data_IF_756806002616
#
_entry.id   IF_756806002616
#
_cell.length_a   1.000
_cell.length_b   1.000
_cell.length_c   1.000
_cell.angle_alpha   90.00
_cell.angle_beta   90.00
_cell.angle_gamma   90.00
#
_symmetry.space_group_name_H-M   'P 1'
#
loop_
_entity.id
_entity.type
_entity.pdbx_description
1 polymer ?
#
# COMPACT_ATOMS: atom_id res chain seq x y z
N UNK A 1 -11.63 -0.61 -27.35
CA UNK A 1 -12.38 -0.90 -25.89
C UNK A 1 -10.96 -1.50 -25.14
N UNK A 2 -10.52 -0.43 -24.41
CA UNK A 2 -9.55 -0.58 -24.09
C UNK A 2 -9.90 -1.56 -22.35
N UNK A 3 -9.46 -2.74 -22.39
CA UNK A 3 -9.57 -4.10 -21.56
C UNK A 3 -8.80 -2.99 -19.94
N UNK A 4 -9.80 -3.16 -19.22
CA UNK A 4 -8.88 -2.06 -18.34
C UNK A 4 -8.24 -3.49 -17.13
N UNK A 5 -7.58 -3.62 -17.16
CA UNK A 5 -6.21 -4.30 -16.48
C UNK A 5 -6.45 -4.62 -14.69
N UNK A 6 -7.23 -5.54 -14.65
CA UNK A 6 -7.95 -6.20 -12.97
C UNK A 6 -6.28 -6.60 -12.38
N UNK A 7 -6.14 -5.64 -10.91
CA UNK A 7 -5.11 -6.12 -10.11
C UNK A 7 -5.58 -7.38 -9.81
N UNK A 8 -4.01 -8.41 -9.91
CA UNK A 8 -4.34 -9.68 -8.92
C UNK A 8 -4.41 -9.66 -7.78
N UNK A 9 -5.56 -9.74 -7.04
CA UNK A 9 -5.43 -10.06 -5.88
C UNK A 9 -4.67 -10.82 -4.99
N UNK A 10 -3.50 -12.10 -5.51
CA UNK A 10 -2.39 -12.23 -4.83
C UNK A 10 -1.44 -11.14 -5.09
N UNK A 11 -0.98 -10.46 -6.07
CA UNK A 11 -0.04 -9.41 -6.16
C UNK A 11 -0.51 -8.36 -4.78
N UNK A 12 -1.53 -7.93 -4.74
CA UNK A 12 -2.12 -7.02 -3.38
C UNK A 12 -1.62 -7.73 -2.28
N UNK A 13 -1.93 -9.22 -2.11
CA UNK A 13 -2.09 -9.68 -0.59
C UNK A 13 -0.29 -9.30 -0.19
N UNK A 14 0.65 -9.82 -1.68
CA UNK A 14 2.05 -9.85 -1.34
C UNK A 14 2.78 -8.16 -1.22
N UNK A 15 1.59 -7.22 -1.63
CA UNK A 15 2.40 -5.93 -1.12
C UNK A 15 2.02 -5.65 0.46
N UNK A 16 1.26 -6.25 0.48
CA UNK A 16 0.50 -6.13 1.61
C UNK A 16 1.22 -7.18 2.75
N UNK A 17 2.01 -8.03 2.54
CA UNK A 17 2.93 -8.96 3.47
C UNK A 17 4.07 -8.12 3.58
N UNK A 18 4.86 -7.94 2.06
CA UNK A 18 5.80 -7.01 2.31
C UNK A 18 5.99 -6.02 3.19
N UNK A 19 5.10 -5.08 3.04
CA UNK A 19 4.66 -3.94 3.89
C UNK A 19 4.71 -4.28 5.40
N UNK A 20 3.78 -5.66 5.57
CA UNK A 20 4.13 -5.84 7.43
C UNK A 20 5.58 -6.07 7.64
N UNK A 21 5.88 -7.41 6.61
CA UNK A 21 7.27 -7.76 6.87
C UNK A 21 8.52 -6.60 7.31
N UNK A 22 8.10 -5.52 6.64
CA UNK A 22 9.06 -3.95 6.69
C UNK A 22 8.59 -3.59 8.09
N UNK A 23 7.77 -3.33 8.61
CA UNK A 23 7.43 -3.02 10.14
C UNK A 23 7.56 -3.75 10.95
N UNK A 24 7.38 -5.58 10.71
CA UNK A 24 7.64 -6.17 11.34
C UNK A 24 9.08 -6.06 12.06
N UNK A 25 10.30 -5.35 10.75
CA UNK A 25 11.50 -5.40 11.17
C UNK A 25 12.32 -4.19 11.86
N UNK A 26 11.50 -2.75 11.52
CA UNK A 26 11.88 -1.96 12.18
C UNK A 26 11.01 -0.78 12.62
N UNK A 27 9.62 -0.89 12.19
CA UNK A 27 8.79 -0.09 12.73
C UNK A 27 8.44 -0.36 14.32
N UNK A 28 7.25 0.54 14.48
CA UNK A 28 7.24 0.80 15.39
C UNK A 28 5.80 -0.21 15.84
N UNK A 29 5.30 -0.92 16.89
CA UNK A 29 4.40 -1.40 17.22
C UNK A 29 3.18 -1.05 16.87
N UNK A 30 2.92 -0.01 16.69
CA UNK A 30 1.67 0.70 16.36
C UNK A 30 1.45 0.24 14.38
N UNK A 31 2.82 1.28 13.62
CA UNK A 31 2.80 0.45 12.41
C UNK A 31 2.91 -0.64 11.90
N UNK A 32 3.25 -2.05 12.97
CA UNK A 32 3.60 -3.17 12.57
C UNK A 32 1.58 -3.37 12.51
N UNK A 33 1.06 -3.21 13.36
CA UNK A 33 -0.32 -3.73 13.61
C UNK A 33 -0.82 -2.91 12.83
N UNK A 34 -0.99 -1.93 12.43
CA UNK A 34 -1.73 -1.29 11.25
C UNK A 34 -1.47 -2.34 10.44
N UNK A 35 -0.47 -2.68 9.50
CA UNK A 35 -0.03 -3.03 8.54
C UNK A 35 -0.86 -4.59 8.68
N UNK A 36 -0.75 -5.57 9.86
CA UNK A 36 -1.50 -6.48 10.18
C UNK A 36 -2.72 -6.32 10.00
N UNK A 37 -3.59 -5.75 10.24
CA UNK A 37 -4.95 -4.91 10.34
C UNK A 37 -5.55 -5.03 8.92
N UNK A 38 -4.88 -4.51 8.08
CA UNK A 38 -4.72 -3.77 6.88
C UNK A 38 -4.63 -5.65 6.39
N UNK A 39 -3.37 -6.32 6.49
CA UNK A 39 -3.46 -7.93 5.53
C UNK A 39 -4.88 -8.56 6.04
N UNK A 40 -5.64 -8.51 7.04
CA UNK A 40 -6.58 -9.49 7.59
C UNK A 40 -7.66 -9.11 6.86
N UNK A 41 -8.24 -7.32 6.77
CA UNK A 41 -8.60 -7.18 5.96
C UNK A 41 -9.09 -6.96 4.67
N UNK A 42 -8.00 -7.14 4.34
CA UNK A 42 -7.49 -7.79 2.83
C UNK A 42 -7.98 -9.24 2.13
N UNK A 43 -7.30 -10.24 3.04
CA UNK A 43 -7.78 -11.67 2.95
C UNK A 43 -8.90 -11.98 3.38
N UNK A 44 -9.41 -11.29 4.73
CA UNK A 44 -11.08 -11.71 4.75
C UNK A 44 -12.08 -11.17 3.46
N UNK A 45 -12.03 -9.76 2.95
CA UNK A 45 -12.53 -9.12 1.81
C UNK A 45 -11.88 -10.21 0.58
N UNK A 46 -11.21 -10.87 0.01
CA UNK A 46 -10.67 -11.70 -0.54
C UNK A 46 -10.91 -10.99 -2.23
N UNK A 47 -10.93 -9.80 -2.47
CA UNK A 47 -10.89 -8.77 -3.81
C UNK A 47 -10.24 -7.71 -3.38
N UNK A 48 -9.01 -7.25 -4.13
CA UNK A 48 -8.34 -5.81 -4.26
C UNK A 48 -9.44 -4.53 -4.54
N UNK A 49 -10.58 -4.82 -5.68
CA UNK A 49 -11.33 -3.76 -6.19
C UNK A 49 -11.55 -3.30 -5.64
N UNK A 50 -12.54 -3.10 -4.09
CA UNK A 50 -13.01 -2.42 -3.49
C UNK A 50 -12.77 -1.45 -2.67
N UNK A 51 -11.00 -1.95 -2.41
CA UNK A 51 -10.17 -0.75 -1.94
C UNK A 51 -9.68 0.17 -2.84
N UNK A 52 -9.79 0.24 -4.17
CA UNK A 52 -9.67 1.60 -5.33
C UNK A 52 -10.61 2.60 -4.82
N UNK A 53 -11.85 1.79 -4.03
CA UNK A 53 -12.82 3.37 -3.13
C UNK A 53 -12.82 3.22 -1.54
N UNK A 54 -12.46 4.65 -1.20
CA UNK A 54 -12.28 4.55 0.24
C UNK A 54 -13.47 4.70 1.03
N UNK A 55 -14.71 5.01 0.63
CA UNK A 55 -15.86 4.73 1.13
C UNK A 55 -16.08 2.93 1.61
N UNK A 56 -16.08 2.05 0.17
CA UNK A 56 -15.91 1.27 0.46
C UNK A 56 -15.20 0.24 1.36
N UNK A 57 -14.05 1.14 1.48
CA UNK A 57 -12.37 0.43 2.12
C UNK A 57 -12.98 0.64 3.43
N UNK A 58 -13.59 1.63 3.76
CA UNK A 58 -14.29 2.25 5.29
C UNK A 58 -14.82 1.30 5.89
N UNK A 59 -16.02 0.77 4.93
CA UNK A 59 -17.30 -0.14 5.35
C UNK A 59 -16.37 -1.49 5.73
N UNK A 60 -15.42 -2.13 4.53
CA UNK A 60 -15.26 -3.00 5.05
C UNK A 60 -13.98 -3.12 6.39
N UNK A 61 -13.42 -1.84 6.63
CA UNK A 61 -12.29 -2.06 7.93
C UNK A 61 -13.23 -2.07 9.13
N UNK A 62 -14.78 -0.96 9.05
CA UNK A 62 -15.57 -1.00 10.37
C UNK A 62 -15.98 -2.48 10.21
N UNK A 63 -16.42 -2.81 9.41
CA UNK A 63 -16.87 -4.06 9.65
C UNK A 63 -16.34 -5.33 10.22
N UNK A 64 -15.25 -5.38 9.84
CA UNK A 64 -14.06 -6.90 10.38
C UNK A 64 -13.67 -6.15 11.51
N UNK A 65 -13.12 -4.86 12.31
CA UNK A 65 -12.87 -4.80 13.03
C UNK A 65 -13.40 -3.41 13.67
N UNK A 66 -14.53 -3.57 14.57
CA UNK A 66 -15.31 -2.26 14.60
C UNK A 66 -14.97 -1.58 16.31
N UNK A 67 -13.74 -2.08 16.78
CA UNK A 67 -13.35 -1.78 18.42
C UNK A 67 -12.38 -0.83 18.01
N UNK A 68 -11.92 -0.57 16.65
CA UNK A 68 -10.99 0.24 16.03
C UNK A 68 -11.17 1.52 16.77
N UNK A 69 -10.03 2.89 17.00
CA UNK A 69 -10.07 3.87 17.32
C UNK A 69 -10.47 4.60 15.35
N UNK A 70 -10.63 5.58 15.68
CA UNK A 70 -11.08 6.13 14.03
C UNK A 70 -9.57 7.02 13.56
N UNK A 71 -8.54 6.86 13.72
CA UNK A 71 -7.35 7.33 13.85
C UNK A 71 -6.47 5.81 13.05
N UNK A 72 -7.29 4.79 13.69
CA UNK A 72 -6.52 3.58 13.23
C UNK A 72 -7.45 3.16 12.36
N UNK A 73 -8.31 3.36 12.16
CA UNK A 73 -8.99 3.27 10.89
C UNK A 73 -8.76 4.20 9.58
N UNK A 74 -8.79 5.28 9.77
CA UNK A 74 -7.97 6.15 8.72
C UNK A 74 -6.45 5.65 7.94
N UNK A 75 -5.70 5.55 9.24
CA UNK A 75 -4.43 4.58 8.91
C UNK A 75 -4.81 3.54 7.91
N UNK A 76 -5.46 1.96 8.48
CA UNK A 76 -5.81 1.08 7.55
C UNK A 76 -6.24 0.94 6.43
N UNK A 77 -7.03 1.89 6.01
CA UNK A 77 -7.90 2.89 4.79
C UNK A 77 -7.17 3.06 3.85
N UNK A 78 -5.98 3.82 4.82
CA UNK A 78 -5.09 4.71 3.84
C UNK A 78 -4.00 3.75 3.62
N UNK A 79 -3.65 2.85 4.17
CA UNK A 79 -2.51 1.52 3.75
C UNK A 79 -3.13 0.87 2.34
N UNK A 80 -4.40 0.15 2.67
CA UNK A 80 -5.56 -0.28 2.02
C UNK A 80 -5.27 0.26 0.16
N UNK A 81 -6.24 1.66 0.09
CA UNK A 81 -6.35 2.44 -0.67
C UNK A 81 -5.12 2.64 -1.56
N UNK A 82 -3.67 3.00 -0.96
CA UNK A 82 -2.89 3.33 -1.61
C UNK A 82 -1.70 2.04 -2.39
N UNK A 83 -1.88 0.99 -1.54
CA UNK A 83 -1.91 -0.01 -2.31
C UNK A 83 -2.24 -0.77 -3.28
N UNK A 84 -3.44 -0.42 -3.32
CA UNK A 84 -4.46 -1.50 -4.39
C UNK A 84 -4.44 -0.21 -5.65
N UNK A 85 -4.25 1.56 -5.29
CA UNK A 85 -4.19 2.63 -6.34
C UNK A 85 -2.71 2.46 -6.91
N UNK A 86 -1.51 2.05 -6.08
CA UNK A 86 -0.05 1.94 -6.77
C UNK A 86 -0.15 0.67 -7.87
N UNK A 87 -0.51 -0.58 -7.38
CA UNK A 87 -1.10 -1.64 -8.41
C UNK A 87 -1.94 -1.35 -9.56
N UNK A 88 -2.89 -0.78 -9.53
CA UNK A 88 -3.94 -0.41 -10.24
C UNK A 88 -3.08 0.53 -11.45
N UNK A 89 -2.48 1.31 -10.99
CA UNK A 89 -1.69 2.12 -11.97
C UNK A 89 -0.88 1.06 -12.73
N UNK A 90 0.09 0.78 -12.13
CA UNK A 90 1.57 -0.24 -12.24
C UNK A 90 0.84 -1.17 -13.56
N UNK A 91 -0.19 -1.52 -13.25
CA UNK A 91 -1.23 -2.51 -14.34
C UNK A 91 -1.11 -1.72 -15.75
N UNK A 92 -2.18 -0.42 -15.39
CA UNK A 92 -2.40 0.27 -16.62
C UNK A 92 -1.27 1.42 -16.99
N UNK A 93 -0.42 1.31 -16.54
CA UNK A 93 0.78 2.37 -17.33
C UNK A 93 0.56 1.05 -18.69
N UNK A 94 1.01 2.11 -19.41
CA UNK A 94 2.21 1.67 -20.99
C UNK A 94 3.42 1.47 -20.44
N UNK A 95 3.72 0.35 -21.42
CA UNK A 95 5.17 -0.12 -21.20
C UNK A 95 6.09 1.51 -21.07
N UNK A 96 5.55 2.34 -22.01
CA UNK A 96 6.74 3.77 -22.38
C UNK A 96 6.90 4.52 -20.77
N UNK A 97 5.60 4.37 -20.06
CA UNK A 97 5.67 5.12 -19.15
C UNK A 97 6.39 4.32 -17.94
N UNK A 98 6.38 2.66 -17.59
CA UNK A 98 6.85 1.80 -17.15
C UNK A 98 8.84 2.55 -17.83
N UNK A 99 8.79 2.32 -18.18
CA UNK A 99 10.46 2.87 -18.59
C UNK A 99 10.48 3.86 -17.68
N UNK A 100 10.06 4.83 -18.44
CA UNK A 100 10.28 6.40 -17.74
C UNK A 100 10.48 6.45 -16.39
N UNK A 101 8.84 5.42 -15.49
CA UNK A 101 9.30 5.37 -13.92
C UNK A 101 10.46 4.86 -13.67
N UNK A 102 11.02 3.39 -14.67
CA UNK A 102 12.03 3.26 -13.78
C UNK A 102 13.36 3.67 -14.24
N UNK A 103 13.60 4.69 -15.07
CA UNK A 103 14.71 5.76 -15.03
C UNK A 103 14.37 6.60 -14.04
N UNK A 104 13.62 7.21 -13.92
CA UNK A 104 13.37 8.31 -12.46
C UNK A 104 13.40 7.35 -11.34
N UNK A 105 13.17 6.52 -10.93
CA UNK A 105 13.76 5.43 -9.78
C UNK A 105 15.04 5.19 -9.25
N UNK A 106 15.71 5.01 -10.74
CA UNK A 106 17.30 5.04 -10.77
C UNK A 106 17.86 5.81 -10.18
N UNK A 107 17.57 7.27 -11.38
CA UNK A 107 17.90 8.60 -10.98
C UNK A 107 17.71 9.00 -9.52
N UNK A 108 16.94 8.65 -8.44
CA UNK A 108 16.71 8.99 -7.27
C UNK A 108 17.61 8.20 -6.13
N UNK A 109 18.95 8.13 -6.36
CA UNK A 109 20.05 7.86 -5.80
C UNK A 109 20.08 8.38 -4.43
N UNK A 110 19.79 7.78 -3.17
CA UNK A 110 20.10 8.29 -1.97
C UNK A 110 20.93 10.13 -1.96
N UNK A 111 20.21 10.86 -1.53
CA UNK A 111 19.82 11.80 -0.82
C UNK A 111 21.49 11.09 0.32
N UNK A 112 22.55 10.73 0.31
CA UNK A 112 23.58 10.82 1.53
C UNK A 112 23.91 12.80 2.37
N UNK A 113 23.12 12.63 3.61
CA UNK A 113 23.11 13.89 4.20
C UNK A 113 24.67 13.21 4.66
N UNK A 114 25.71 14.68 3.44
CA UNK A 114 26.94 15.34 4.09
C UNK A 114 26.86 15.72 5.39
N UNK A 115 27.65 14.58 6.65
CA UNK A 115 28.15 15.56 7.56
C UNK A 115 29.21 16.62 7.55
N UNK A 116 28.66 17.23 7.63
CA UNK A 116 30.06 18.30 7.25
C UNK A 116 30.49 18.81 8.56
N UNK A 117 31.60 18.13 9.44
CA UNK A 117 32.46 18.26 10.19
C UNK A 117 33.06 19.50 10.32
N UNK A 118 32.62 21.03 10.82
CA UNK A 118 33.15 21.92 11.04
C UNK A 118 34.35 21.94 11.93
N UNK A 119 35.42 21.84 11.85
CA UNK A 119 36.68 22.02 12.96
C UNK A 119 37.68 22.92 12.63
#
# INVERSE_FOLDING_TARGET
>A
MNEEITVSFLEFVKELEQEYKYHANGGTSYRTETAKIALEVAKKTGKSTPFLHREATIQYVTTFFPHLDEERIKDVVKMLHVIAKDLHLKANLSDEMKARLKEKQLNRKSLSFLLIKDK
#
